data_IF_118869919974
#
_entry.id   IF_118869919974
#
_cell.length_a   1.000
_cell.length_b   1.000
_cell.length_c   1.000
_cell.angle_alpha   90.00
_cell.angle_beta   90.00
_cell.angle_gamma   90.00
#
_symmetry.space_group_name_H-M   'P 1'
#
loop_
_entity.id
_entity.type
_entity.pdbx_description
1 polymer ?
#
# COMPACT_ATOMS: atom_id res chain seq x y z
N UNK A 1 22.30 -7.08 -20.26
CA UNK A 1 20.48 -7.08 -19.64
C UNK A 1 19.92 -6.82 -18.18
N UNK A 2 20.46 -5.84 -17.46
CA UNK A 2 20.37 -6.12 -16.09
C UNK A 2 20.12 -4.54 -15.09
N UNK A 3 20.47 -3.20 -15.77
CA UNK A 3 20.35 -2.41 -14.79
C UNK A 3 18.95 -1.84 -14.98
N UNK A 4 18.20 -1.82 -15.97
CA UNK A 4 16.72 -0.92 -16.42
C UNK A 4 15.84 -1.65 -15.30
N UNK A 5 15.87 -2.69 -14.34
CA UNK A 5 15.00 -3.46 -14.20
C UNK A 5 14.60 -2.60 -12.65
N UNK A 6 15.87 -2.26 -12.19
CA UNK A 6 16.32 -1.86 -10.65
C UNK A 6 15.74 -0.38 -10.67
N UNK A 7 16.04 0.22 -11.79
CA UNK A 7 15.89 1.87 -11.59
C UNK A 7 14.30 1.84 -12.20
N UNK A 8 13.87 1.15 -13.07
CA UNK A 8 12.56 1.26 -13.32
C UNK A 8 11.11 1.08 -11.65
N UNK A 9 11.62 -0.09 -10.75
CA UNK A 9 11.14 -0.41 -9.40
C UNK A 9 11.38 1.07 -8.68
N UNK A 10 12.77 1.25 -8.72
CA UNK A 10 12.69 2.31 -7.92
C UNK A 10 12.17 3.81 -7.99
N UNK A 11 12.34 4.13 -9.67
CA UNK A 11 11.62 4.89 -9.96
C UNK A 11 9.90 5.14 -9.40
N UNK A 12 9.60 3.69 -9.87
CA UNK A 12 7.73 3.66 -9.87
C UNK A 12 7.55 3.96 -7.79
N UNK A 13 8.79 2.98 -7.32
CA UNK A 13 8.55 3.28 -5.38
C UNK A 13 8.87 4.89 -5.11
N UNK A 14 9.26 5.73 -5.55
CA UNK A 14 9.57 7.12 -5.50
C UNK A 14 8.24 8.20 -5.70
N UNK A 15 7.70 7.64 -6.88
CA UNK A 15 6.62 8.40 -7.28
C UNK A 15 5.54 7.56 -6.77
N UNK A 16 4.89 6.71 -6.30
CA UNK A 16 4.07 5.97 -4.97
C UNK A 16 4.53 7.22 -3.87
N UNK A 17 5.58 6.90 -3.38
CA UNK A 17 5.78 7.32 -1.82
C UNK A 17 5.74 9.11 -2.09
N UNK A 18 6.35 9.75 -3.27
CA UNK A 18 5.42 11.23 -3.55
C UNK A 18 4.24 11.60 -3.20
N UNK A 19 3.68 10.63 -4.03
CA UNK A 19 1.85 10.85 -4.05
C UNK A 19 0.94 10.48 -2.63
N UNK A 20 1.80 9.06 -2.35
CA UNK A 20 1.23 8.58 -0.37
C UNK A 20 1.30 9.90 0.34
N UNK A 21 2.56 10.68 0.09
CA UNK A 21 2.74 12.21 0.90
C UNK A 21 1.91 13.05 0.79
N UNK A 22 1.36 13.29 -0.85
CA UNK A 22 0.39 14.19 -0.84
C UNK A 22 -0.95 14.09 -0.68
N UNK A 23 -1.33 12.94 -0.79
CA UNK A 23 -2.60 12.59 -0.03
C UNK A 23 -2.42 12.52 1.47
N UNK A 24 -1.58 12.61 2.02
CA UNK A 24 -1.95 12.39 3.50
C UNK A 24 -1.00 13.89 3.95
N UNK A 25 -0.74 14.48 3.12
CA UNK A 25 -0.60 16.13 3.67
C UNK A 25 -1.19 16.48 4.63
N UNK A 26 -0.40 17.08 5.81
CA UNK A 26 -1.67 17.79 7.30
C UNK A 26 -2.08 16.76 7.63
N UNK A 27 -2.50 14.84 7.55
CA UNK A 27 -2.57 13.91 8.06
C UNK A 27 -1.32 13.26 9.49
N UNK A 28 -0.64 13.45 8.54
CA UNK A 28 0.67 12.90 8.85
C UNK A 28 1.93 13.52 8.83
N UNK A 29 2.89 13.82 10.08
CA UNK A 29 4.01 14.37 9.91
C UNK A 29 4.73 13.10 8.91
N UNK A 30 5.76 13.81 7.54
CA UNK A 30 6.27 13.31 6.76
C UNK A 30 7.68 13.10 7.37
N UNK A 31 7.96 11.64 7.20
CA UNK A 31 9.48 10.79 7.36
C UNK A 31 9.93 10.49 6.18
N UNK A 32 11.66 10.46 6.50
CA UNK A 32 12.45 10.29 5.53
C UNK A 32 13.68 9.46 5.62
N UNK A 33 14.52 9.33 4.80
CA UNK A 33 15.89 8.62 4.89
C UNK A 33 16.54 8.75 5.87
N UNK A 34 16.91 10.06 6.53
CA UNK A 34 17.77 10.92 7.49
C UNK A 34 16.40 10.42 9.10
N UNK A 35 15.72 10.05 8.67
CA UNK A 35 15.12 9.50 10.06
C UNK A 35 15.34 8.87 10.67
N UNK A 36 15.89 8.55 12.35
CA UNK A 36 16.28 7.62 12.59
C UNK A 36 15.49 6.53 12.91
N UNK A 37 16.12 4.98 12.62
CA UNK A 37 15.40 4.03 13.08
C UNK A 37 14.57 3.97 14.56
N UNK A 38 14.77 4.80 15.53
CA UNK A 38 13.98 4.93 17.05
C UNK A 38 12.87 6.16 16.98
N UNK A 39 13.24 6.98 16.26
CA UNK A 39 11.94 7.65 15.65
C UNK A 39 11.08 7.07 14.62
N UNK A 40 11.58 6.51 13.43
CA UNK A 40 11.04 6.03 12.81
C UNK A 40 9.47 4.97 13.48
N UNK A 41 10.23 4.21 14.40
CA UNK A 41 9.22 3.39 15.46
C UNK A 41 8.31 3.49 15.83
N UNK A 42 8.77 5.04 16.58
CA UNK A 42 7.89 5.83 17.40
C UNK A 42 6.82 6.71 16.66
N UNK A 43 7.29 7.26 15.25
CA UNK A 43 6.07 7.72 14.28
C UNK A 43 5.53 6.55 13.59
N UNK A 44 5.70 5.40 13.75
CA UNK A 44 4.88 4.08 13.15
C UNK A 44 3.57 3.45 13.93
N UNK A 45 4.49 3.85 15.26
CA UNK A 45 3.45 3.36 16.71
C UNK A 45 2.40 4.57 16.84
N UNK A 46 2.45 5.42 16.14
CA UNK A 46 1.45 6.66 16.57
C UNK A 46 -0.26 6.01 15.62
N UNK A 47 -1.10 6.26 16.85
CA UNK A 47 -2.52 5.99 16.41
C UNK A 47 -2.24 6.34 15.21
N UNK A 48 -2.32 7.96 15.14
CA UNK A 48 -2.80 8.41 13.07
C UNK A 48 -1.90 7.19 12.01
N UNK A 49 -0.95 7.06 12.21
CA UNK A 49 0.15 6.14 11.09
C UNK A 49 -0.50 4.60 11.10
N UNK A 50 -0.95 3.81 12.82
CA UNK A 50 -1.70 2.89 12.39
C UNK A 50 -3.25 2.79 12.10
N UNK A 51 -3.46 4.04 12.20
CA UNK A 51 -5.35 3.99 11.66
C UNK A 51 -5.14 4.02 10.47
N UNK A 52 -4.31 4.41 9.31
CA UNK A 52 -3.62 5.11 8.12
C UNK A 52 -3.41 3.33 7.41
N UNK A 53 -2.59 2.45 8.21
CA UNK A 53 -2.53 1.79 8.02
C UNK A 53 -3.53 0.36 7.61
N UNK A 54 -4.33 0.13 8.54
CA UNK A 54 -5.44 -0.37 8.92
C UNK A 54 -6.32 -0.12 7.92
N UNK A 55 -6.54 1.48 7.72
CA UNK A 55 -8.07 2.19 6.81
C UNK A 55 -7.15 2.49 5.39
N UNK A 56 -6.50 1.63 4.90
CA UNK A 56 -6.14 2.04 3.38
C UNK A 56 -7.35 2.09 2.56
N UNK A 57 -8.10 1.46 2.66
CA UNK A 57 -9.27 0.59 1.40
C UNK A 57 -10.90 1.69 2.10
N UNK A 58 -10.73 2.04 2.76
CA UNK A 58 -11.69 2.52 4.08
C UNK A 58 -12.19 3.49 2.96
N UNK A 59 -13.28 4.13 2.33
CA UNK A 59 -13.91 4.64 1.83
C UNK A 59 -14.72 5.64 2.83
N UNK A 60 -15.29 6.55 3.31
CA UNK A 60 -16.91 7.45 3.68
C UNK A 60 -17.27 8.08 2.41
N UNK A 61 -18.84 8.58 3.15
CA UNK A 61 -19.76 8.43 2.20
C UNK A 61 -19.40 9.67 1.41
N UNK A 62 -18.23 10.62 1.60
CA UNK A 62 -17.87 12.15 1.13
C UNK A 62 -16.60 11.57 0.67
N UNK A 63 -15.58 10.62 0.83
CA UNK A 63 -14.71 11.10 0.40
C UNK A 63 -14.11 9.43 -0.23
N UNK A 64 -13.54 9.22 -1.32
CA UNK A 64 -12.69 7.82 -1.41
C UNK A 64 -11.51 7.55 -0.93
N UNK A 65 -11.65 6.17 -1.16
CA UNK A 65 -10.28 5.94 0.32
C UNK A 65 -9.29 6.18 -0.11
N UNK A 66 -7.69 6.17 0.45
CA UNK A 66 -6.93 6.83 0.74
C UNK A 66 -6.19 5.90 -0.78
N UNK A 67 -6.39 4.58 -0.49
CA UNK A 67 -5.37 3.82 -1.66
C UNK A 67 -6.15 4.34 -3.05
N UNK A 68 -7.34 4.50 -3.33
CA UNK A 68 -8.12 4.95 -4.29
C UNK A 68 -7.24 6.25 -4.99
N UNK A 69 -7.32 7.40 -4.29
CA UNK A 69 -6.78 8.34 -4.37
C UNK A 69 -5.25 8.55 -5.01
N UNK A 70 -4.67 7.04 -4.28
CA UNK A 70 -3.10 7.53 -4.29
C UNK A 70 -2.86 6.85 -6.15
N UNK A 71 -3.79 5.50 -5.98
CA UNK A 71 -3.62 4.78 -7.41
C UNK A 71 -4.16 5.35 -8.32
N UNK A 72 -4.92 6.62 -8.55
CA UNK A 72 -5.76 7.44 -9.38
C UNK A 72 -4.25 8.56 -9.66
N UNK A 73 -3.61 8.53 -9.09
CA UNK A 73 -2.68 9.94 -9.00
C UNK A 73 -1.51 8.61 -9.68
N UNK A 74 -1.34 7.91 -9.59
CA UNK A 74 0.00 6.76 -10.31
C UNK A 74 -0.42 6.86 -11.48
N UNK A 75 -1.53 5.58 -11.75
CA UNK A 75 -1.92 5.51 -12.63
C UNK A 75 -3.11 5.71 -13.44
N UNK A 76 -3.71 6.76 -12.82
CA UNK A 76 -5.05 7.38 -13.36
C UNK A 76 -6.00 6.40 -13.70
N UNK A 77 -7.32 7.13 -14.05
CA UNK A 77 -9.05 6.26 -14.23
C UNK A 77 -8.59 4.54 -14.49
N UNK A 78 -7.82 4.45 -15.17
CA UNK A 78 -7.46 2.87 -16.22
C UNK A 78 -6.50 2.17 -15.25
N UNK A 79 -6.54 1.99 -13.88
CA UNK A 79 -5.71 1.30 -13.29
C UNK A 79 -6.41 -0.14 -13.08
N UNK A 80 -5.44 -1.31 -13.17
CA UNK A 80 -5.81 -2.33 -12.59
C UNK A 80 -5.80 -2.70 -11.41
N UNK A 81 -6.66 -4.02 -11.45
CA UNK A 81 -6.10 -4.29 -10.08
C UNK A 81 -5.22 -4.97 -9.28
N UNK A 82 -4.20 -5.58 -10.62
CA UNK A 82 -2.86 -5.48 -10.23
C UNK A 82 -2.29 -4.42 -9.85
N UNK A 83 -2.47 -2.73 -10.40
CA UNK A 83 -1.90 -2.04 -10.07
C UNK A 83 -1.98 -1.50 -8.70
N UNK A 84 -3.26 -1.93 -7.98
CA UNK A 84 -4.00 -1.60 -6.69
C UNK A 84 -3.01 -2.47 -5.69
N UNK A 85 -2.75 -3.73 -6.14
CA UNK A 85 -2.09 -4.22 -5.12
C UNK A 85 -0.12 -3.96 -5.15
N UNK A 86 -0.30 -3.24 -5.76
CA UNK A 86 1.24 -2.66 -6.08
C UNK A 86 1.55 -1.30 -5.33
N UNK A 87 0.57 -0.78 -5.46
CA UNK A 87 0.30 0.56 -4.49
C UNK A 87 -0.01 0.28 -2.77
N UNK A 88 -0.97 -0.38 -3.10
CA UNK A 88 -1.75 -1.17 -1.47
C UNK A 88 -0.20 -1.45 -0.95
N UNK A 89 0.71 -2.67 -1.08
CA UNK A 89 1.98 -3.22 -0.85
C UNK A 89 2.85 -2.21 -0.52
N UNK A 90 3.24 -1.06 -1.76
CA UNK A 90 4.21 -0.11 -1.51
C UNK A 90 3.89 0.82 0.15
N UNK A 91 2.02 1.08 0.27
CA UNK A 91 1.87 2.40 0.87
C UNK A 91 2.07 1.37 2.67
N UNK A 92 2.04 0.13 2.36
CA UNK A 92 1.89 -0.94 3.73
C UNK A 92 3.32 -0.70 4.00
N UNK A 93 4.37 -1.01 3.27
CA UNK A 93 5.80 -1.01 3.71
C UNK A 93 6.51 0.21 3.99
N UNK A 94 5.50 1.97 3.88
CA UNK A 94 5.54 2.92 4.64
C UNK A 94 5.22 2.97 5.87
N UNK A 95 3.74 2.13 6.26
CA UNK A 95 3.13 2.56 7.22
C UNK A 95 3.23 1.45 8.06
N UNK A 96 3.48 0.35 7.83
CA UNK A 96 3.75 -1.12 8.34
C UNK A 96 4.59 -0.83 10.02
N UNK A 97 4.04 -0.79 11.37
CA UNK A 97 4.20 -0.82 12.11
C UNK A 97 5.30 -1.53 12.94
N UNK A 98 5.09 -2.98 11.97
CA UNK A 98 6.20 -4.07 12.62
C UNK A 98 7.16 -4.14 11.45
N UNK A 99 7.30 -3.25 10.13
CA UNK A 99 8.28 -3.05 9.17
C UNK A 99 9.15 -2.14 9.53
N UNK A 100 10.27 -2.09 10.28
CA UNK A 100 11.32 -0.83 10.50
C UNK A 100 11.68 -0.21 9.19
N UNK A 101 11.40 -0.15 7.97
CA UNK A 101 11.82 0.59 6.75
C UNK A 101 10.80 1.39 6.48
N UNK A 102 11.22 2.16 5.27
CA UNK A 102 10.05 3.49 4.70
C UNK A 102 10.76 3.27 3.42
N UNK A 103 12.16 2.45 3.09
CA UNK A 103 12.44 2.53 1.98
C UNK A 103 11.79 1.17 1.31
N UNK A 104 12.07 1.02 -0.16
CA UNK A 104 11.81 -0.10 -0.82
C UNK A 104 12.14 -1.34 -0.36
N UNK A 105 10.99 -2.14 0.37
CA UNK A 105 11.73 -3.72 0.67
C UNK A 105 11.28 -4.62 -0.20
N UNK A 106 11.46 -4.94 -1.00
CA UNK A 106 11.47 -6.40 -2.28
C UNK A 106 10.61 -6.98 -1.24
N UNK A 107 11.51 -8.17 -0.42
CA UNK A 107 10.85 -9.22 0.14
C UNK A 107 9.40 -8.54 0.72
N UNK A 108 9.20 -7.78 1.83
CA UNK A 108 8.46 -7.26 1.99
C UNK A 108 7.34 -7.23 1.11
N UNK A 109 7.06 -6.50 0.13
CA UNK A 109 6.79 -6.08 -1.02
C UNK A 109 5.76 -7.29 -1.69
N UNK A 110 6.80 -8.36 -2.31
CA UNK A 110 5.99 -9.34 -3.10
C UNK A 110 5.80 -10.36 -1.78
N UNK A 111 5.84 -10.40 -0.39
CA UNK A 111 5.37 -11.40 0.72
C UNK A 111 3.86 -10.61 0.64
N UNK A 112 3.37 -9.40 0.86
CA UNK A 112 1.99 -8.80 0.30
C UNK A 112 1.44 -9.07 -0.76
N UNK A 113 2.39 -9.02 -1.78
CA UNK A 113 1.41 -9.45 -3.11
C UNK A 113 1.45 -10.67 -3.27
N UNK A 114 1.92 -11.94 -2.54
CA UNK A 114 1.92 -13.33 -2.66
C UNK A 114 0.60 -13.14 -1.66
N UNK A 115 0.33 -12.30 -0.44
CA UNK A 115 -1.05 -12.87 -0.02
C UNK A 115 -2.31 -12.11 -0.19
N UNK A 116 -2.19 -11.21 -0.93
CA UNK A 116 -3.76 -10.72 -1.30
C UNK A 116 -3.94 -11.42 -2.69
N UNK A 117 -2.82 -12.19 -3.48
CA UNK A 117 -3.76 -13.22 -4.71
C UNK A 117 -4.09 -14.20 -3.91
N UNK A 118 -3.82 -15.03 -2.74
CA UNK A 118 -3.89 -16.00 -2.03
C UNK A 118 -5.38 -15.71 -1.33
N UNK A 119 -5.20 -14.41 -0.98
CA UNK A 119 -6.63 -13.76 -0.64
C UNK A 119 -7.94 -13.15 -1.30
N UNK A 120 -7.63 -13.59 -1.90
CA UNK A 120 -8.13 -13.46 -3.22
C UNK A 120 -8.79 -14.79 -4.39
N UNK A 121 -8.24 -15.38 -3.96
CA UNK A 121 -8.78 -17.22 -4.31
C UNK A 121 -9.27 -17.78 -3.42
N UNK A 122 -9.24 -17.33 -2.22
CA UNK A 122 -10.24 -17.96 -0.74
C UNK A 122 -11.31 -17.33 -0.86
N UNK A 123 -11.04 -16.02 -1.75
CA UNK A 123 -12.82 -15.29 -1.80
C UNK A 123 -13.76 -15.99 -2.81
N UNK A 124 -13.38 -16.57 -3.72
CA UNK A 124 -13.50 -16.34 -4.99
C UNK A 124 -13.89 -18.48 -4.86
N UNK A 125 -13.57 -18.97 -3.82
CA UNK A 125 -13.95 -20.54 -3.79
C UNK A 125 -15.03 -20.76 -2.49
N UNK A 126 -15.31 -19.18 -2.12
CA UNK A 126 -16.21 -19.10 -1.09
C UNK A 126 -18.04 -18.80 -1.27
N UNK A 127 -17.71 -18.24 -2.80
CA UNK A 127 -18.82 -17.99 -3.19
C UNK A 127 -19.51 -19.18 -4.33
N UNK A 128 -19.02 -20.26 -3.88
CA UNK A 128 -20.08 -21.26 -4.73
C UNK A 128 -20.55 -22.49 -3.95
N UNK A 129 -21.43 -21.98 -3.28
CA UNK A 129 -22.33 -22.93 -2.52
C UNK A 129 -23.61 -22.13 -2.39
N UNK A 130 -24.23 -22.42 -3.39
CA UNK A 130 -25.82 -22.43 -3.17
C UNK A 130 -26.29 -23.56 -4.14
N UNK A 131 -26.52 -24.64 -3.52
CA UNK A 131 -27.05 -25.59 -3.77
C UNK A 131 -28.81 -25.64 -4.65
N UNK A 132 -29.06 -25.01 -5.73
CA UNK A 132 -30.40 -24.92 -5.21
C UNK A 132 -30.57 -25.99 -6.05
N UNK A 133 -31.40 -27.28 -4.93
CA UNK A 133 -31.65 -28.27 -5.47
C UNK A 133 -33.32 -27.85 -5.67
N UNK A 134 -33.42 -28.37 -6.85
CA UNK A 134 -35.09 -28.67 -7.34
C UNK A 134 -35.18 -29.90 -8.33
#
# INVERSE_FOLDING_TARGET
VGSYCCSYRGSLFGTIRRHTWSCLKGQLDKVDTSTSQTELAIWKSSDKVRWWYKNLETSDEDNESLLYQIVTKVFGKSATKNNTFVIKACVQNMLDPEHPKIEMDEDYIISKLIKYADDESNNNDSISVSSDDY
#
